data_IF_787308672682
#
_entry.id   IF_787308672682
#
_cell.length_a   1.000
_cell.length_b   1.000
_cell.length_c   1.000
_cell.angle_alpha   90.00
_cell.angle_beta   90.00
_cell.angle_gamma   90.00
#
_symmetry.space_group_name_H-M   'P 1'
#
loop_
_entity.id
_entity.type
_entity.pdbx_description
1 polymer ?
#
# COMPACT_ATOMS: atom_id res chain seq x y z
N UNK A 1 1.14 -3.01 -9.07
CA UNK A 1 0.71 -2.53 -7.95
C UNK A 1 1.58 -3.33 -7.20
N UNK A 2 2.43 -3.40 -6.28
CA UNK A 2 2.40 -4.28 -4.89
C UNK A 2 2.05 -3.98 -3.57
N UNK A 3 0.98 -4.94 -3.48
CA UNK A 3 0.55 -4.67 -1.78
C UNK A 3 0.87 -5.63 -1.11
N UNK A 4 0.74 -5.20 0.85
CA UNK A 4 1.10 -6.40 1.34
C UNK A 4 -0.59 -7.38 1.47
N UNK A 5 -0.49 -8.33 2.06
CA UNK A 5 -1.29 -9.46 1.97
C UNK A 5 -2.24 -9.25 2.88
N UNK A 6 -2.79 -7.82 3.16
CA UNK A 6 -3.97 -7.69 3.51
C UNK A 6 -5.18 -8.35 3.02
N UNK A 7 -6.17 -8.61 3.48
CA UNK A 7 -7.34 -9.34 3.18
C UNK A 7 -8.08 -8.72 1.82
N UNK A 8 -7.90 -7.29 1.93
CA UNK A 8 -8.63 -6.24 1.25
C UNK A 8 -7.93 -6.18 -0.31
N UNK A 9 -6.94 -6.53 -0.30
CA UNK A 9 -6.12 -6.85 -1.22
C UNK A 9 -6.74 -8.54 -2.06
N UNK A 10 -6.40 -9.17 -1.19
CA UNK A 10 -6.67 -10.37 -2.03
C UNK A 10 -8.65 -11.20 -2.24
N UNK A 11 -9.29 -10.00 -2.16
CA UNK A 11 -10.50 -9.94 -2.18
C UNK A 11 -10.91 -10.19 -3.77
N UNK A 12 -11.50 -11.02 -4.46
CA UNK A 12 -11.94 -11.31 -5.99
C UNK A 12 -11.95 -9.96 -6.26
N UNK A 13 -12.75 -9.25 -6.19
CA UNK A 13 -13.40 -7.67 -6.53
C UNK A 13 -12.76 -7.12 -6.77
N UNK A 14 -11.75 -6.74 -6.01
CA UNK A 14 -10.58 -6.20 -6.22
C UNK A 14 -9.53 -6.83 -7.10
N UNK A 15 -9.35 -7.95 -6.97
CA UNK A 15 -8.34 -8.40 -8.48
C UNK A 15 -9.01 -8.15 -9.88
N UNK A 16 -10.53 -8.76 -9.69
CA UNK A 16 -11.13 -8.30 -11.07
C UNK A 16 -11.38 -6.63 -11.85
N UNK A 17 -11.37 -5.80 -10.65
CA UNK A 17 -10.87 -4.65 -10.82
C UNK A 17 -9.67 -3.80 -11.61
N UNK A 18 -8.51 -4.33 -10.95
CA UNK A 18 -6.86 -4.83 -11.57
C UNK A 18 -6.82 -5.44 -12.86
N UNK A 19 -7.24 -6.60 -12.87
CA UNK A 19 -7.21 -6.93 -14.73
C UNK A 19 -7.99 -5.93 -15.39
N UNK A 20 -9.11 -5.80 -15.06
CA UNK A 20 -9.93 -4.68 -16.11
C UNK A 20 -9.25 -3.42 -16.48
N UNK A 21 -8.40 -2.99 -15.66
CA UNK A 21 -7.41 -1.91 -15.65
C UNK A 21 -5.69 -2.21 -16.50
N UNK A 22 -5.96 -3.63 -16.87
CA UNK A 22 -4.73 -3.90 -16.83
C UNK A 22 -2.77 -3.58 -15.73
N UNK A 23 -3.78 -3.77 -14.47
CA UNK A 23 -2.40 -3.33 -13.62
C UNK A 23 -2.53 -4.68 -13.19
N UNK A 24 -0.76 -4.96 -12.91
CA UNK A 24 -0.54 -6.44 -12.43
C UNK A 24 -0.42 -6.02 -11.25
N UNK A 25 -1.11 -6.97 -10.23
CA UNK A 25 -1.15 -6.98 -8.67
C UNK A 25 0.39 -8.09 -8.32
N UNK A 26 0.65 -7.52 -7.70
CA UNK A 26 1.81 -8.38 -7.13
C UNK A 26 2.11 -8.34 -5.05
N UNK A 27 1.59 -9.65 -5.01
CA UNK A 27 1.89 -9.46 -3.61
C UNK A 27 3.26 -9.81 -2.79
N UNK A 28 3.21 -9.12 -1.90
CA UNK A 28 4.95 -8.57 -1.41
C UNK A 28 4.76 -9.78 -0.12
N UNK A 29 6.10 -10.96 -0.14
CA UNK A 29 6.24 -11.87 0.75
C UNK A 29 5.86 -11.27 2.24
N UNK A 30 5.36 -12.12 3.22
CA UNK A 30 5.18 -11.94 4.20
C UNK A 30 6.12 -11.56 5.14
N UNK A 31 6.27 -10.59 5.67
CA UNK A 31 8.07 -10.27 6.81
C UNK A 31 9.07 -10.18 5.95
N UNK A 32 8.74 -9.08 4.73
CA UNK A 32 10.16 -8.54 3.87
C UNK A 32 9.42 -7.22 3.50
N UNK A 33 9.72 -6.27 5.08
CA UNK A 33 9.36 -4.83 5.48
C UNK A 33 10.11 -4.22 4.39
N UNK A 34 11.66 -4.40 3.95
CA UNK A 34 12.30 -4.04 2.46
C UNK A 34 11.53 -3.60 1.49
N UNK A 35 10.67 -4.92 1.13
CA UNK A 35 9.82 -4.57 -0.17
C UNK A 35 8.72 -3.05 0.03
N UNK A 36 8.17 -3.04 1.32
CA UNK A 36 7.45 -1.76 1.68
C UNK A 36 7.69 -0.72 1.85
N UNK A 37 9.65 -0.73 2.16
CA UNK A 37 9.94 0.30 2.73
C UNK A 37 9.58 1.60 1.59
N UNK A 38 9.85 1.68 0.55
CA UNK A 38 8.71 3.51 -0.19
C UNK A 38 7.64 3.86 0.74
N UNK A 39 6.68 3.13 0.65
CA UNK A 39 5.06 3.07 1.07
C UNK A 39 5.43 3.46 2.43
N UNK A 40 6.40 2.69 3.03
CA UNK A 40 6.51 3.17 4.91
C UNK A 40 6.87 4.53 4.74
N UNK A 41 8.26 4.92 4.59
CA UNK A 41 8.66 6.50 3.83
C UNK A 41 7.69 7.41 4.36
N UNK A 42 6.74 6.79 2.86
CA UNK A 42 5.47 7.85 2.50
C UNK A 42 4.71 8.30 3.72
N UNK A 43 4.87 6.73 4.33
CA UNK A 43 3.04 7.06 4.89
C UNK A 43 3.88 7.80 6.68
N UNK A 44 5.10 7.87 6.81
CA UNK A 44 5.95 8.17 8.18
C UNK A 44 5.72 10.24 7.40
N UNK A 45 6.20 10.16 6.35
CA UNK A 45 6.51 11.39 5.99
C UNK A 45 4.90 12.36 6.31
N UNK A 46 3.40 11.41 5.49
CA UNK A 46 2.31 12.01 5.58
C UNK A 46 2.22 12.27 7.34
N UNK A 47 2.16 11.18 7.75
CA UNK A 47 2.00 11.62 9.30
C UNK A 47 2.55 13.22 9.97
N UNK A 48 4.03 13.08 9.81
CA UNK A 48 4.54 14.26 10.19
C UNK A 48 4.38 15.47 9.54
N UNK A 49 3.98 15.47 8.11
CA UNK A 49 3.20 17.13 7.96
C UNK A 49 1.54 16.75 8.37
N UNK A 50 1.29 15.89 8.57
CA UNK A 50 -0.47 16.06 9.22
C UNK A 50 -0.03 16.87 10.51
N UNK A 51 0.69 16.25 11.45
CA UNK A 51 1.03 16.74 12.73
C UNK A 51 1.56 18.23 13.23
N UNK A 52 2.99 18.70 11.48
CA UNK A 52 2.60 20.11 11.52
C UNK A 52 1.45 20.84 11.09
N UNK A 53 0.21 20.58 9.97
CA UNK A 53 -0.50 21.41 9.76
C UNK A 53 -1.50 21.30 10.88
N UNK A 54 -1.75 20.13 11.68
CA UNK A 54 -2.55 20.32 12.74
C UNK A 54 -2.77 21.13 14.30
N UNK A 55 -0.96 21.22 14.21
CA UNK A 55 -0.28 22.18 15.12
C UNK A 55 -0.51 23.50 15.58
N UNK A 56 -1.30 24.31 14.28
CA UNK A 56 -1.61 25.43 14.24
C UNK A 56 -3.46 25.23 14.49
#
# INVERSE_FOLDING_TARGET
MCSGNGGEFMEQYFQVSLHQKEIKHDLIPTKIPQCNGVAERKNKFNIEMTRELMMD
#
